data_IF_727345468579
#
_entry.id   IF_727345468579
#
_cell.length_a   1.000
_cell.length_b   1.000
_cell.length_c   1.000
_cell.angle_alpha   90.00
_cell.angle_beta   90.00
_cell.angle_gamma   90.00
#
_symmetry.space_group_name_H-M   'P 1'
#
loop_
_entity.id
_entity.type
_entity.pdbx_description
1 polymer ?
#
# COMPACT_ATOMS: atom_id res chain seq x y z
N UNK A 1 -2.10 -19.84 1.72
CA UNK A 1 -2.95 -18.56 1.23
C UNK A 1 -2.68 -18.74 -0.26
N UNK A 2 -3.93 -18.49 -0.84
CA UNK A 2 -4.09 -19.01 -2.69
C UNK A 2 -4.77 -17.46 -3.15
N UNK A 3 -4.79 -16.45 -3.95
CA UNK A 3 -5.33 -15.48 -4.32
C UNK A 3 -5.13 -15.11 -5.96
N UNK A 4 -6.09 -14.85 -6.90
CA UNK A 4 -5.94 -14.73 -8.36
C UNK A 4 -6.14 -13.40 -8.39
N UNK A 5 -5.83 -12.75 -8.75
CA UNK A 5 -6.16 -11.26 -9.53
C UNK A 5 -6.31 -10.78 -11.17
N UNK A 6 -7.40 -10.47 -11.50
CA UNK A 6 -7.82 -10.46 -12.75
C UNK A 6 -7.67 -8.95 -13.28
N UNK A 7 -7.16 -8.96 -14.77
CA UNK A 7 -7.56 -7.38 -15.68
C UNK A 7 -6.54 -6.51 -14.45
N UNK A 8 -7.48 -5.73 -15.11
CA UNK A 8 -6.98 -4.16 -14.55
C UNK A 8 -6.81 -3.97 -12.63
N UNK A 9 -7.60 -5.03 -12.42
CA UNK A 9 -7.01 -5.16 -10.57
C UNK A 9 -5.41 -5.32 -10.23
N UNK A 10 -5.07 -6.24 -11.43
CA UNK A 10 -3.35 -6.31 -11.11
C UNK A 10 -2.87 -4.91 -11.37
N UNK A 11 -3.41 -4.18 -12.10
CA UNK A 11 -2.55 -2.64 -11.74
C UNK A 11 -3.14 -1.90 -10.64
N UNK A 12 -4.28 -1.94 -9.65
CA UNK A 12 -4.82 -1.64 -8.85
C UNK A 12 -3.98 -1.82 -7.55
N UNK A 13 -3.42 -3.52 -7.42
CA UNK A 13 -2.55 -4.13 -6.29
C UNK A 13 -0.91 -3.49 -6.46
N UNK A 14 -0.53 -3.61 -7.57
CA UNK A 14 0.79 -2.37 -7.68
C UNK A 14 0.64 -1.14 -7.38
N UNK A 15 -0.20 -0.71 -8.03
CA UNK A 15 -0.28 0.73 -7.02
C UNK A 15 -0.41 1.27 -5.85
N UNK A 16 -0.80 0.23 -4.96
CA UNK A 16 -1.13 0.11 -3.64
C UNK A 16 0.51 -0.57 -3.17
N UNK A 17 0.70 -1.40 -3.63
CA UNK A 17 2.34 -1.54 -3.15
C UNK A 17 3.31 -0.62 -3.71
N UNK A 18 3.80 0.29 -4.98
CA UNK A 18 3.94 1.56 -4.98
C UNK A 18 3.57 2.56 -3.99
N UNK A 19 2.09 2.72 -3.57
CA UNK A 19 1.95 3.50 -2.59
C UNK A 19 2.60 3.28 -1.18
N UNK A 20 2.56 1.83 -0.45
CA UNK A 20 3.14 1.27 0.34
C UNK A 20 4.27 1.36 0.65
N UNK A 21 5.39 1.50 -0.59
CA UNK A 21 7.16 1.22 -0.43
C UNK A 21 7.56 2.91 -0.39
N UNK A 22 6.38 3.81 -0.45
CA UNK A 22 7.13 5.21 -0.03
C UNK A 22 6.55 5.40 1.69
N UNK A 23 6.20 4.27 2.93
CA UNK A 23 6.29 4.29 3.42
C UNK A 23 7.35 3.46 4.27
N UNK A 24 7.62 2.83 4.22
CA UNK A 24 8.45 1.38 5.26
C UNK A 24 9.26 0.42 3.47
N UNK A 25 9.99 -0.45 3.96
CA UNK A 25 10.90 -0.52 3.39
C UNK A 25 10.43 -3.03 3.31
N UNK A 26 9.32 -2.50 3.95
CA UNK A 26 8.89 -3.91 4.62
C UNK A 26 7.34 -4.18 4.08
N UNK A 27 7.19 -5.21 3.83
CA UNK A 27 5.65 -5.66 2.72
C UNK A 27 4.83 -6.29 4.01
N UNK A 28 4.00 -6.54 4.76
CA UNK A 28 3.69 -7.08 5.49
C UNK A 28 1.84 -7.95 4.25
N UNK A 29 2.28 -9.54 4.29
CA UNK A 29 0.81 -9.84 3.01
C UNK A 29 0.18 -10.51 4.50
N UNK A 30 -1.42 -10.57 4.65
CA UNK A 30 -1.59 -10.69 5.83
C UNK A 30 -3.19 -11.09 5.10
N UNK A 31 -3.39 -12.86 5.09
CA UNK A 31 -4.56 -13.10 4.22
C UNK A 31 -5.78 -13.25 5.82
N UNK A 32 -6.65 -12.72 5.86
CA UNK A 32 -8.13 -12.35 6.84
C UNK A 32 -8.92 -12.87 5.70
N UNK A 33 -10.21 -13.41 6.91
CA UNK A 33 -11.17 -13.53 6.23
C UNK A 33 -12.14 -12.28 5.36
N UNK A 34 -11.89 -11.18 5.89
CA UNK A 34 -11.99 -10.17 5.37
C UNK A 34 -11.64 -9.64 3.56
N UNK A 35 -10.50 -10.22 3.10
CA UNK A 35 -9.85 -10.10 2.34
C UNK A 35 -7.79 -10.30 2.91
N UNK A 36 -7.22 -9.70 1.60
CA UNK A 36 -5.80 -9.68 2.12
C UNK A 36 -5.47 -8.51 2.18
N UNK A 37 -4.93 -8.32 3.46
CA UNK A 37 -4.66 -6.74 3.54
C UNK A 37 -2.70 -6.97 3.41
N UNK A 38 -2.36 -5.90 3.05
CA UNK A 38 -1.09 -5.30 2.23
C UNK A 38 -0.85 -4.74 3.54
N UNK A 39 0.42 -4.36 4.52
CA UNK A 39 0.73 -3.18 5.62
C UNK A 39 2.39 -2.78 5.30
N UNK A 40 2.68 -1.99 5.25
CA UNK A 40 4.06 -1.38 5.70
C UNK A 40 3.97 -0.50 6.75
N UNK A 41 5.27 0.12 7.58
CA UNK A 41 5.66 0.32 8.53
C UNK A 41 6.94 1.22 8.60
N UNK A 42 7.26 2.41 8.52
CA UNK A 42 8.48 2.88 8.25
C UNK A 42 9.50 2.84 9.40
N UNK A 43 10.57 2.53 9.64
CA UNK A 43 12.05 2.43 10.30
C UNK A 43 11.68 3.25 12.10
N UNK A 44 11.17 4.41 11.97
CA UNK A 44 10.51 4.99 13.01
C UNK A 44 9.50 4.39 14.01
N UNK A 45 8.33 3.36 13.27
CA UNK A 45 7.45 2.91 13.76
C UNK A 45 6.42 4.33 13.93
N UNK A 46 6.30 5.21 13.03
CA UNK A 46 5.36 6.19 13.58
C UNK A 46 4.80 6.65 12.44
N UNK A 47 5.22 5.78 11.27
CA UNK A 47 4.12 6.06 9.82
C UNK A 47 3.60 4.38 9.42
N UNK A 48 2.22 4.50 9.37
CA UNK A 48 1.33 3.50 8.70
C UNK A 48 1.14 3.45 7.94
N UNK A 49 0.84 2.43 6.54
CA UNK A 49 -0.07 2.33 5.68
C UNK A 49 -0.85 0.78 5.72
N UNK A 50 -2.40 0.89 5.61
CA UNK A 50 -2.82 -0.40 5.14
C UNK A 50 -3.79 -0.04 3.97
N UNK A 51 -3.38 -1.33 3.14
CA UNK A 51 -4.50 -1.71 1.92
C UNK A 51 -5.48 -3.19 2.08
N UNK A 52 -6.46 -3.03 2.39
CA UNK A 52 -7.33 -4.27 2.16
C UNK A 52 -8.13 -4.55 1.01
N UNK A 53 -7.65 -5.39 0.29
CA UNK A 53 -8.60 -6.41 -0.54
C UNK A 53 -9.08 -7.23 -0.67
N UNK A 54 -10.72 -6.55 -0.22
CA UNK A 54 -12.17 -7.93 0.13
C UNK A 54 -11.82 -9.16 -0.86
N UNK A 55 -12.26 -10.14 -0.47
CA UNK A 55 -12.45 -11.52 -1.28
C UNK A 55 -12.79 -10.91 -2.87
N UNK A 56 -13.89 -10.24 -3.07
CA UNK A 56 -14.79 -9.84 -4.44
C UNK A 56 -13.37 -9.09 -5.17
N UNK A 57 -12.48 -8.51 -4.45
CA UNK A 57 -11.71 -8.05 -5.56
C UNK A 57 -10.66 -9.32 -6.12
N UNK A 58 -10.60 -10.08 -6.13
CA UNK A 58 -9.97 -11.89 -6.46
C UNK A 58 -11.01 -12.62 -7.29
N UNK A 59 -11.10 -12.71 -8.01
CA UNK A 59 -11.53 -13.89 -8.57
C UNK A 59 -11.35 -14.94 -7.82
N UNK A 60 -10.37 -15.46 -7.24
CA UNK A 60 -9.92 -16.51 -5.97
C UNK A 60 -9.58 -15.99 -5.27
N UNK A 61 -10.42 -16.34 -4.08
CA UNK A 61 -9.65 -16.06 -2.69
C UNK A 61 -9.71 -17.08 -1.69
N UNK A 62 -8.51 -17.84 -1.34
CA UNK A 62 -8.94 -19.21 -0.06
C UNK A 62 -7.17 -18.86 0.74
N UNK A 63 -8.09 -19.33 2.06
CA UNK A 63 -6.95 -18.98 3.12
C UNK A 63 -6.49 -20.54 2.95
N UNK A 64 -5.63 -20.96 3.11
CA UNK A 64 -4.80 -21.92 2.87
C UNK A 64 -5.65 -22.90 4.54
N UNK A 65 -6.38 -23.89 4.52
CA UNK A 65 -6.17 -25.30 5.36
C UNK A 65 -7.10 -25.22 7.00
N UNK A 66 -8.01 -25.34 7.19
CA UNK A 66 -8.53 -24.98 8.19
C UNK A 66 -8.05 -25.26 9.61
N UNK A 67 -6.81 -26.08 9.24
CA UNK A 67 -6.11 -26.53 10.84
C UNK A 67 -4.74 -25.45 10.86
N UNK A 68 -4.57 -24.88 9.73
CA UNK A 68 -2.84 -24.13 9.77
C UNK A 68 -3.38 -22.90 10.42
N UNK A 69 -2.59 -22.23 11.14
CA UNK A 69 -2.81 -20.59 10.97
C UNK A 69 -2.14 -19.93 10.26
N UNK A 70 -3.06 -18.91 9.45
CA UNK A 70 -2.76 -18.08 8.89
C UNK A 70 -1.51 -17.56 8.66
N UNK A 71 -0.63 -18.18 7.70
CA UNK A 71 0.69 -17.61 7.78
C UNK A 71 0.89 -16.02 7.25
N UNK A 72 1.42 -15.31 8.22
CA UNK A 72 1.75 -13.35 8.30
C UNK A 72 3.17 -14.03 7.58
N UNK A 73 3.12 -13.32 6.44
CA UNK A 73 4.40 -13.15 5.97
C UNK A 73 4.88 -11.83 5.56
N UNK A 74 6.08 -12.01 6.29
CA UNK A 74 6.66 -10.70 5.60
C UNK A 74 8.07 -10.36 4.57
N UNK A 75 7.73 -9.78 3.89
CA UNK A 75 8.69 -9.82 2.59
C UNK A 75 8.97 -8.33 2.24
N UNK A 76 10.64 -8.68 1.95
CA UNK A 76 11.35 -7.13 1.53
C UNK A 76 10.68 -6.48 0.41
N UNK A 77 10.29 -4.79 0.73
CA UNK A 77 9.35 -4.19 -0.26
C UNK A 77 10.14 -4.12 -1.42
N UNK A 78 11.23 -3.76 -1.89
CA UNK A 78 12.07 -3.70 -3.18
C UNK A 78 11.81 -4.66 -4.26
N UNK A 79 12.11 -6.53 -3.31
CA UNK A 79 11.77 -7.44 -4.16
C UNK A 79 10.27 -7.85 -4.86
N UNK A 80 9.13 -6.76 -4.03
CA UNK A 80 8.16 -7.13 -4.64
C UNK A 80 7.94 -6.07 -5.50
N UNK A 81 7.98 -4.87 -5.42
CA UNK A 81 7.92 -3.67 -5.77
C UNK A 81 8.50 -3.50 -7.38
N UNK A 82 9.77 -4.49 -7.79
CA UNK A 82 10.78 -4.74 -8.42
C UNK A 82 9.66 -5.38 -9.77
N UNK A 83 8.78 -6.42 -9.09
CA UNK A 83 7.31 -7.08 -10.13
C UNK A 83 6.51 -5.97 -10.38
N UNK A 84 6.35 -5.19 -9.21
CA UNK A 84 5.50 -4.05 -10.27
C UNK A 84 5.72 -2.89 -10.82
N UNK A 85 7.07 -3.16 -10.71
CA UNK A 85 8.10 -1.81 -11.48
C UNK A 85 7.16 -1.22 -12.68
N UNK A 86 7.04 -1.27 -13.94
CA UNK A 86 6.01 -1.00 -14.71
C UNK A 86 4.72 -1.14 -14.74
N UNK A 87 3.76 -0.63 -14.31
CA UNK A 87 1.86 -0.23 -14.10
C UNK A 87 1.58 -0.80 -15.45
N UNK A 88 2.34 -0.20 -16.48
CA UNK A 88 1.67 0.37 -17.58
C UNK A 88 2.00 -0.80 -18.68
N UNK A 89 3.19 -1.61 -18.51
CA UNK A 89 3.45 -2.63 -18.91
C UNK A 89 2.09 -4.09 -18.36
N UNK A 90 2.02 -4.20 -17.35
CA UNK A 90 1.26 -4.85 -16.47
C UNK A 90 -0.19 -4.63 -17.08
N UNK A 91 -0.27 -3.35 -17.32
CA UNK A 91 -2.16 -3.47 -17.58
C UNK A 91 -2.15 -3.85 -18.95
N UNK A 92 -1.49 -3.81 -20.08
CA UNK A 92 -1.09 -4.44 -21.71
C UNK A 92 -0.87 -5.92 -21.74
N UNK A 93 -0.13 -6.55 -20.82
CA UNK A 93 0.44 -7.44 -21.14
C UNK A 93 -0.22 -8.66 -20.33
N UNK A 94 -0.28 -8.73 -18.62
CA UNK A 94 -0.48 -9.20 -17.71
C UNK A 94 -1.85 -9.70 -17.45
N UNK A 95 -2.67 -11.01 -17.95
CA UNK A 95 -4.34 -11.25 -18.02
C UNK A 95 -4.51 -11.54 -16.77
N UNK A 96 -3.89 -12.43 -16.02
CA UNK A 96 -3.89 -12.63 -14.03
C UNK A 96 -2.71 -12.87 -13.57
N UNK A 97 -2.77 -12.54 -12.34
CA UNK A 97 -1.49 -12.38 -11.17
C UNK A 97 -2.23 -13.42 -10.00
N UNK A 98 -0.91 -14.59 -9.98
CA UNK A 98 -1.86 -15.38 -8.93
C UNK A 98 -0.40 -15.01 -7.77
N UNK A 99 -1.05 -14.91 -6.40
CA UNK A 99 -0.58 -15.30 -5.74
C UNK A 99 -0.53 -16.26 -4.27
N UNK A 100 0.48 -17.29 -4.07
CA UNK A 100 0.16 -18.33 -3.62
C UNK A 100 1.54 -18.32 -2.31
N UNK A 101 1.28 -19.09 -0.93
CA UNK A 101 2.40 -19.43 -0.42
C UNK A 101 1.98 -21.34 -0.13
N UNK A 102 3.14 -21.87 -1.18
CA UNK A 102 2.86 -23.15 -0.66
C UNK A 102 3.35 -23.76 0.23
N UNK A 103 2.70 -24.39 0.66
CA UNK A 103 3.90 -24.84 1.85
C UNK A 103 4.15 -26.72 1.44
N UNK A 104 5.16 -26.69 1.90
CA UNK A 104 6.18 -26.03 3.25
C UNK A 104 7.03 -25.18 3.03
N UNK A 105 7.11 -24.50 1.56
CA UNK A 105 8.25 -23.69 1.34
C UNK A 105 7.81 -22.13 2.23
N UNK A 106 9.35 -21.58 2.50
CA UNK A 106 9.43 -20.25 3.06
C UNK A 106 9.12 -19.16 1.68
N UNK A 107 8.82 -19.65 0.81
CA UNK A 107 8.42 -18.49 -0.18
C UNK A 107 7.00 -18.53 -0.52
N UNK A 108 6.73 -17.15 -0.93
CA UNK A 108 5.56 -16.29 -1.66
C UNK A 108 5.56 -16.56 -3.09
N UNK A 109 5.45 -17.60 -3.40
CA UNK A 109 5.39 -17.15 -4.98
C UNK A 109 4.19 -16.60 -5.39
N UNK A 110 4.86 -15.42 -6.60
CA UNK A 110 3.97 -14.71 -7.36
C UNK A 110 4.07 -14.54 -8.67
N UNK A 111 3.03 -15.13 -9.72
CA UNK A 111 3.37 -15.61 -11.03
C UNK A 111 2.08 -14.72 -11.75
N UNK A 112 2.64 -13.76 -13.10
CA UNK A 112 1.99 -13.18 -14.10
C UNK A 112 1.47 -14.42 -14.86
N UNK A 113 0.53 -14.47 -15.19
CA UNK A 113 0.23 -14.88 -16.54
C UNK A 113 -0.04 -14.01 -17.75
N UNK A 114 0.81 -13.92 -18.48
CA UNK A 114 0.56 -13.14 -19.36
C UNK A 114 0.27 -13.63 -21.19
N UNK A 115 -0.27 -12.43 -21.93
CA UNK A 115 -0.54 -12.56 -23.32
C UNK A 115 0.06 -13.56 -24.22
N UNK A 116 -0.28 -14.41 -25.11
CA UNK A 116 0.42 -15.22 -25.92
C UNK A 116 1.37 -16.45 -25.21
N UNK A 117 0.08 -17.19 -24.31
CA UNK A 117 1.19 -18.17 -23.07
C UNK A 117 2.28 -17.98 -22.39
N UNK A 118 2.94 -16.53 -22.04
CA UNK A 118 3.63 -16.29 -21.79
C UNK A 118 3.66 -16.44 -19.75
N UNK A 119 4.18 -17.44 -18.96
CA UNK A 119 4.23 -16.82 -17.08
C UNK A 119 5.39 -16.88 -16.80
N UNK A 120 5.50 -15.71 -16.17
CA UNK A 120 6.12 -15.35 -15.40
C UNK A 120 6.43 -15.65 -13.80
N UNK A 121 7.15 -16.62 -13.51
CA UNK A 121 7.64 -16.94 -11.90
C UNK A 121 8.23 -16.67 -11.13
N UNK A 122 8.05 -15.91 -10.07
CA UNK A 122 8.49 -15.03 -8.97
C UNK A 122 8.51 -15.59 -7.23
N UNK A 123 9.36 -16.02 -6.96
CA UNK A 123 9.81 -17.09 -5.93
C UNK A 123 10.32 -15.88 -4.58
N UNK A 124 9.58 -15.45 -3.57
CA UNK A 124 9.90 -13.86 -2.67
C UNK A 124 10.53 -15.43 -1.65
N UNK A 125 11.43 -15.05 -0.52
CA UNK A 125 11.56 -15.22 0.31
C UNK A 125 10.89 -14.54 1.25
N UNK A 126 10.28 -15.31 2.43
CA UNK A 126 9.56 -14.16 3.27
C UNK A 126 9.97 -14.74 4.66
N UNK A 127 9.74 -13.76 5.79
CA UNK A 127 9.67 -13.99 7.29
C UNK A 127 8.68 -14.43 7.96
N UNK A 128 8.30 -15.06 8.82
CA UNK A 128 7.41 -15.33 9.23
C UNK A 128 7.25 -13.68 10.42
N UNK A 129 5.78 -13.55 10.65
CA UNK A 129 6.37 -12.76 11.52
C UNK A 129 4.50 -12.61 12.45
N UNK A 130 4.64 -12.03 13.47
CA UNK A 130 3.54 -11.27 13.96
C UNK A 130 2.78 -10.68 13.01
N UNK A 131 0.93 -10.37 13.53
CA UNK A 131 0.33 -9.41 13.13
C UNK A 131 1.03 -7.32 13.35
N UNK A 132 0.90 -6.97 12.41
CA UNK A 132 1.48 -5.66 12.31
C UNK A 132 0.14 -5.15 12.45
N UNK A 133 -0.74 -4.41 13.46
CA UNK A 133 -1.62 -3.62 13.73
C UNK A 133 -1.27 -2.31 14.27
N UNK A 134 -1.80 -1.09 13.59
CA UNK A 134 -1.52 0.00 14.56
C UNK A 134 -3.00 0.32 14.97
N UNK A 135 -2.95 0.47 16.14
CA UNK A 135 -4.15 1.02 17.00
C UNK A 135 -4.61 2.71 16.79
N UNK A 136 -5.62 2.82 15.53
CA UNK A 136 -5.90 4.22 15.51
C UNK A 136 -7.75 4.40 15.57
N UNK A 137 -7.85 4.38 16.68
CA UNK A 137 -9.38 5.22 16.65
C UNK A 137 -9.68 6.07 15.87
N UNK A 138 -9.94 6.42 14.46
CA UNK A 138 -10.61 7.09 14.00
C UNK A 138 -12.02 7.63 14.48
N UNK A 139 -12.78 7.34 15.15
CA UNK A 139 -13.94 7.76 15.97
C UNK A 139 -13.71 8.57 16.90
N UNK A 140 -12.65 8.71 17.35
CA UNK A 140 -12.40 9.94 18.35
C UNK A 140 -11.90 10.64 17.72
N UNK A 141 -11.54 11.24 16.30
CA UNK A 141 -10.94 12.54 16.26
C UNK A 141 -11.80 13.54 15.99
N UNK A 142 -11.92 14.67 16.66
CA UNK A 142 -12.76 15.40 16.91
C UNK A 142 -12.71 16.67 15.44
N UNK A 143 -11.43 16.25 14.33
CA UNK A 143 -11.40 17.09 13.36
C UNK A 143 -11.48 16.24 11.90
N UNK A 144 -12.19 16.20 11.23
CA UNK A 144 -12.98 15.26 9.82
C UNK A 144 -12.22 16.43 8.59
N UNK A 145 -11.74 16.13 7.72
CA UNK A 145 -11.65 16.79 6.32
C UNK A 145 -11.94 15.55 5.36
N UNK A 146 -12.44 15.91 4.21
CA UNK A 146 -12.65 14.90 3.52
C UNK A 146 -12.92 15.60 2.05
N UNK A 147 -12.23 15.45 1.21
CA UNK A 147 -11.66 16.33 -0.09
C UNK A 147 -11.64 15.15 -1.55
N UNK A 148 -11.99 15.75 -2.56
CA UNK A 148 -11.18 14.44 -3.86
C UNK A 148 -10.31 14.66 -3.47
N UNK A 149 -9.43 13.28 -3.84
CA UNK A 149 -7.75 12.78 -3.93
C UNK A 149 -6.77 14.19 -4.74
N UNK A 150 -7.67 14.23 -5.93
CA UNK A 150 -7.00 15.62 -7.06
C UNK A 150 -7.41 16.66 -6.52
N UNK A 151 -7.80 17.05 -5.60
CA UNK A 151 -7.87 18.21 -5.20
C UNK A 151 -7.22 18.25 -3.64
N UNK A 152 -6.93 17.43 -3.03
CA UNK A 152 -5.79 17.42 -2.37
C UNK A 152 -4.39 17.38 -2.87
N UNK A 153 -4.24 16.67 -4.03
CA UNK A 153 -3.08 16.20 -5.03
C UNK A 153 -2.80 18.19 -5.31
N UNK A 154 -3.45 18.57 -5.59
CA UNK A 154 -3.27 19.95 -6.51
C UNK A 154 -3.31 21.19 -5.56
N UNK A 155 -3.37 20.98 -4.44
CA UNK A 155 -2.86 21.59 -3.13
C UNK A 155 -1.82 21.19 -2.91
N UNK A 156 -0.82 20.07 -2.81
CA UNK A 156 0.45 19.71 -2.61
C UNK A 156 1.24 19.66 -3.25
N UNK A 157 0.71 20.16 -4.89
CA UNK A 157 2.24 20.07 -5.89
C UNK A 157 2.40 21.50 -6.33
N UNK A 158 2.27 22.36 -4.82
CA UNK A 158 3.04 23.65 -5.13
C UNK A 158 4.06 23.70 -3.83
N UNK A 159 4.16 22.70 -2.92
CA UNK A 159 5.32 22.41 -2.20
C UNK A 159 6.73 21.62 -3.16
N UNK A 160 7.73 22.19 -2.75
CA UNK A 160 8.89 21.44 -3.07
C UNK A 160 9.41 20.52 -2.93
N UNK A 161 9.88 19.40 -4.00
CA UNK A 161 10.01 18.05 -3.76
C UNK A 161 10.82 17.50 -2.41
N UNK A 162 11.90 18.50 -1.78
CA UNK A 162 12.13 18.47 -0.92
C UNK A 162 11.65 18.73 0.35
N UNK A 163 10.48 19.52 -0.03
CA UNK A 163 9.93 19.39 1.44
C UNK A 163 9.32 18.39 2.36
N UNK A 164 9.92 18.43 3.25
CA UNK A 164 10.05 17.14 4.45
C UNK A 164 8.90 17.00 5.34
N UNK A 165 8.15 18.37 6.07
CA UNK A 165 7.00 18.53 6.30
C UNK A 165 6.29 19.72 6.06
N UNK A 166 4.98 19.32 6.19
CA UNK A 166 3.74 20.17 6.10
C UNK A 166 3.03 20.49 7.38
N UNK A 167 2.77 21.54 7.80
CA UNK A 167 1.54 21.78 8.79
C UNK A 167 0.06 22.08 7.98
N UNK A 168 -0.53 21.37 8.09
CA UNK A 168 -2.24 21.21 8.13
C UNK A 168 -2.83 22.02 9.36
N UNK A 169 -3.59 23.13 8.59
CA UNK A 169 -4.11 23.59 9.87
C UNK A 169 -5.70 24.21 9.53
N UNK A 170 -6.73 23.62 10.07
CA UNK A 170 -7.86 24.29 9.68
C UNK A 170 -9.42 25.07 10.46
N UNK A 171 -9.90 25.81 9.81
CA UNK A 171 -11.06 26.28 10.84
C UNK A 171 -12.10 26.03 10.25
N UNK A 172 -13.50 26.30 10.91
CA UNK A 172 -14.89 25.88 10.10
C UNK A 172 -15.09 26.39 8.20
N UNK A 173 -14.16 27.58 8.60
CA UNK A 173 -14.19 28.13 7.12
C UNK A 173 -13.15 28.35 5.87
N UNK A 174 -12.20 27.21 6.73
CA UNK A 174 -10.64 27.54 5.71
C UNK A 174 -9.75 26.29 6.20
N UNK A 175 -9.01 25.71 5.44
CA UNK A 175 -8.13 25.01 5.47
C UNK A 175 -6.53 25.71 4.50
N UNK A 176 -5.39 25.48 5.60
CA UNK A 176 -4.39 25.84 5.34
C UNK A 176 -3.15 25.06 5.29
N UNK A 177 -2.73 24.62 4.29
CA UNK A 177 -1.59 23.90 4.37
C UNK A 177 -0.25 24.70 3.87
N UNK A 178 1.24 24.88 5.25
CA UNK A 178 2.23 25.42 5.24
C UNK A 178 3.55 24.26 5.36
N UNK A 179 4.50 25.05 4.77
CA UNK A 179 5.83 24.62 4.76
C UNK A 179 5.76 24.61 6.29
N UNK A 180 6.63 23.39 7.04
CA UNK A 180 7.56 23.64 8.06
C UNK A 180 9.29 23.54 7.75
N UNK A 181 9.67 24.81 8.40
CA UNK A 181 11.14 24.48 8.49
C UNK A 181 11.72 24.44 10.19
N UNK A 182 13.14 23.59 10.75
CA UNK A 182 13.23 23.54 12.09
C UNK A 182 14.38 24.79 11.66
N UNK A 183 13.75 25.65 13.03
CA UNK A 183 14.84 26.83 13.48
C UNK A 183 14.76 28.39 12.64
N UNK A 184 13.49 28.73 12.29
CA UNK A 184 13.77 30.27 11.57
C UNK A 184 11.87 31.26 12.19
N UNK A 185 11.93 32.05 12.83
CA UNK A 185 10.97 32.57 13.05
C UNK A 185 10.20 33.66 11.89
N UNK A 186 10.64 33.62 10.48
CA UNK A 186 10.73 33.51 9.48
C UNK A 186 9.09 34.21 8.90
N UNK A 187 8.07 35.24 8.25
CA UNK A 187 7.15 35.22 7.55
C UNK A 187 6.62 34.17 7.01
N UNK A 188 5.68 33.47 7.46
CA UNK A 188 5.08 32.14 6.68
C UNK A 188 4.25 32.38 5.46
N UNK A 189 4.56 32.80 4.27
CA UNK A 189 3.59 32.89 2.98
C UNK A 189 2.59 31.37 3.09
N UNK A 190 1.68 31.35 2.94
CA UNK A 190 0.84 30.82 2.41
C UNK A 190 0.45 30.17 1.17
N UNK A 191 1.06 28.93 1.48
CA UNK A 191 1.34 28.23 -0.08
C UNK A 191 -0.10 27.72 -0.80
N UNK A 192 -1.48 28.04 -0.43
CA UNK A 192 -2.62 27.48 -0.78
C UNK A 192 -3.33 27.91 0.81
N UNK A 193 -4.81 28.89 -0.18
CA UNK A 193 -5.83 28.58 1.31
C UNK A 193 -7.03 29.09 0.61
N UNK A 194 -8.08 27.89 0.90
CA UNK A 194 -9.58 27.82 0.48
C UNK A 194 -9.99 28.07 1.55
#
# INVERSE_FOLDING_TARGET
MNCVIEGNCVKVFGKAVHALSRIGDELWLDPMVKGLALRSVNSALSAYGCFLFSPVFFQQYSLSGQDRETIRCKVVMKSVLSLFRCLTSIERNVEQCHISIPAPTDRVMIQFFCRHGVTKTHNLSFQESEALEAVFATHFCPNVLKAPARLLGDMVIHFPVFQEEITLSMTPLKVCLRNYQDGGGGELNPVAGF
#
